data_IF_212751307821
#
_entry.id   IF_212751307821
#
_cell.length_a   1.000
_cell.length_b   1.000
_cell.length_c   1.000
_cell.angle_alpha   90.00
_cell.angle_beta   90.00
_cell.angle_gamma   90.00
#
_symmetry.space_group_name_H-M   'P 1'
#
loop_
_entity.id
_entity.type
_entity.pdbx_description
1 polymer ?
#
# COMPACT_ATOMS: atom_id res chain seq x y z
N UNK A 1 35.11 -17.51 6.45
CA UNK A 1 34.77 -17.78 5.25
C UNK A 1 33.22 -18.19 5.36
N UNK A 2 32.62 -19.28 6.66
CA UNK A 2 31.77 -20.15 7.51
C UNK A 2 30.97 -18.56 7.69
N UNK A 3 31.47 -17.68 8.50
CA UNK A 3 30.97 -16.40 8.97
C UNK A 3 30.07 -15.78 8.59
N UNK A 4 30.71 -15.49 7.13
CA UNK A 4 30.26 -14.43 6.42
C UNK A 4 28.68 -14.92 5.76
N UNK A 5 28.74 -16.38 5.42
CA UNK A 5 27.74 -16.74 4.33
C UNK A 5 26.42 -16.74 5.84
N UNK A 6 26.66 -16.73 7.14
CA UNK A 6 25.44 -16.85 7.64
C UNK A 6 25.30 -15.22 7.92
N UNK A 7 26.03 -14.90 8.08
CA UNK A 7 25.99 -12.88 8.16
C UNK A 7 25.03 -12.46 6.90
N UNK A 8 25.27 -12.88 5.91
CA UNK A 8 24.20 -12.69 4.53
C UNK A 8 22.95 -13.27 4.24
N UNK A 9 22.85 -14.37 4.94
CA UNK A 9 21.69 -14.94 5.28
C UNK A 9 20.92 -14.31 6.94
N UNK A 10 21.18 -13.73 7.26
CA UNK A 10 21.31 -13.09 8.72
C UNK A 10 20.02 -11.57 7.53
N UNK A 11 20.98 -10.82 7.18
CA UNK A 11 20.85 -9.37 6.25
C UNK A 11 19.44 -10.20 5.43
N UNK A 12 19.20 -11.18 4.36
CA UNK A 12 18.09 -11.73 4.01
C UNK A 12 16.91 -11.68 4.58
N UNK A 13 17.15 -11.90 5.81
CA UNK A 13 15.41 -11.98 7.20
C UNK A 13 15.23 -10.62 7.51
N UNK A 14 16.30 -9.96 7.27
CA UNK A 14 16.02 -8.48 7.78
C UNK A 14 15.08 -7.52 6.97
N UNK A 15 14.76 -8.00 5.87
CA UNK A 15 13.91 -7.33 5.14
C UNK A 15 12.37 -7.11 5.48
N UNK A 16 11.74 -7.84 6.59
CA UNK A 16 10.55 -7.12 7.39
C UNK A 16 11.28 -7.50 9.14
N UNK A 17 12.36 -6.69 8.99
CA UNK A 17 12.92 -6.37 10.36
C UNK A 17 11.89 -5.31 11.39
N UNK A 18 10.97 -4.81 10.82
CA UNK A 18 10.00 -4.11 11.19
C UNK A 18 8.42 -4.52 11.79
N UNK A 19 8.39 -5.73 11.01
CA UNK A 19 7.38 -5.97 10.71
C UNK A 19 7.57 -7.71 10.97
N UNK A 20 7.98 -8.78 12.04
CA UNK A 20 7.98 -9.83 12.02
C UNK A 20 7.15 -11.05 11.37
N UNK A 21 5.93 -10.58 10.97
CA UNK A 21 4.83 -11.07 10.70
C UNK A 21 3.51 -10.13 10.12
N UNK A 22 3.45 -10.75 8.87
CA UNK A 22 2.14 -9.16 8.21
C UNK A 22 0.87 -9.73 9.15
N UNK A 23 1.06 -11.42 9.52
CA UNK A 23 -0.46 -11.95 9.96
C UNK A 23 -0.57 -11.02 11.75
N UNK A 24 0.43 -10.70 11.83
CA UNK A 24 0.70 -10.13 13.65
C UNK A 24 0.83 -8.70 13.55
N UNK A 25 0.76 -8.08 12.19
CA UNK A 25 0.11 -6.56 12.00
C UNK A 25 -1.22 -6.19 12.54
N UNK A 26 -1.30 -5.60 13.71
CA UNK A 26 -2.79 -4.82 14.18
C UNK A 26 -3.29 -4.13 13.26
N UNK A 27 -4.05 -4.19 12.78
CA UNK A 27 -5.29 -3.74 11.80
C UNK A 27 -5.74 -2.38 12.57
N UNK A 28 -5.47 -1.30 11.88
CA UNK A 28 -6.64 -0.31 12.41
C UNK A 28 -7.39 0.38 11.52
N UNK A 29 -8.64 0.64 11.88
CA UNK A 29 -9.81 1.35 11.29
C UNK A 29 -9.07 3.16 10.49
N UNK A 30 -10.00 2.62 9.10
CA UNK A 30 -9.43 4.14 8.40
C UNK A 30 -9.75 5.36 9.18
N UNK A 31 -9.29 6.34 9.04
CA UNK A 31 -10.30 7.86 9.10
C UNK A 31 -10.92 7.95 8.23
N UNK A 32 -12.14 8.84 8.62
CA UNK A 32 -13.15 9.39 7.59
C UNK A 32 -12.27 9.91 6.36
N UNK A 33 -11.69 10.26 6.63
CA UNK A 33 -10.99 11.21 5.38
C UNK A 33 -9.74 10.25 4.63
N UNK A 34 -9.90 8.52 5.24
CA UNK A 34 -8.80 8.38 4.87
C UNK A 34 -10.01 6.95 3.76
N UNK A 35 -10.20 6.61 4.26
CA UNK A 35 -11.28 5.52 3.47
C UNK A 35 -11.69 5.61 2.20
N UNK A 36 -11.80 4.67 0.83
CA UNK A 36 -11.93 5.27 -0.41
C UNK A 36 -11.33 4.98 -1.04
N UNK A 37 -11.28 5.49 -2.42
CA UNK A 37 -10.67 5.03 -3.29
C UNK A 37 -9.43 6.43 -3.92
N UNK A 38 -8.31 6.06 -3.72
CA UNK A 38 -7.37 7.54 -4.30
C UNK A 38 -6.25 6.92 -5.63
N UNK A 39 -5.85 7.64 -6.11
CA UNK A 39 -5.23 7.56 -7.71
C UNK A 39 -4.79 9.00 -8.05
N UNK A 40 -3.20 8.56 -8.57
CA UNK A 40 -2.48 9.57 -9.06
C UNK A 40 -3.01 10.12 -10.30
N UNK A 41 -2.71 11.53 -10.40
CA UNK A 41 -3.67 12.09 -11.67
C UNK A 41 -2.05 12.92 -12.33
N UNK A 42 -1.94 12.21 -13.58
CA UNK A 42 -0.65 12.71 -14.04
C UNK A 42 0.74 11.64 -13.87
N UNK A 43 1.68 12.83 -14.40
CA UNK A 43 3.05 12.17 -13.93
C UNK A 43 3.24 12.22 -12.55
N UNK A 44 3.80 10.78 -11.92
CA UNK A 44 4.69 11.12 -10.94
C UNK A 44 5.93 10.57 -11.09
N UNK A 45 7.19 11.35 -10.13
CA UNK A 45 8.37 11.05 -10.24
C UNK A 45 8.57 9.68 -9.62
N UNK A 46 7.97 9.52 -8.88
CA UNK A 46 7.85 7.67 -8.22
C UNK A 46 7.37 6.63 -8.96
N UNK A 47 6.87 7.29 -10.09
CA UNK A 47 6.57 5.97 -10.78
C UNK A 47 7.18 5.66 -12.04
N UNK A 48 7.42 4.83 -12.58
CA UNK A 48 8.46 4.03 -13.76
C UNK A 48 7.75 5.23 -15.18
N UNK A 49 7.01 5.25 -15.57
CA UNK A 49 6.43 5.93 -16.81
C UNK A 49 5.38 7.44 -16.43
N UNK A 50 5.48 8.31 -17.25
CA UNK A 50 4.34 9.64 -16.87
C UNK A 50 2.71 8.88 -17.52
N UNK A 51 2.53 7.37 -17.97
CA UNK A 51 1.31 7.02 -18.21
C UNK A 51 1.14 5.89 -17.50
N UNK A 52 1.76 5.84 -16.26
CA UNK A 52 1.85 4.97 -14.95
C UNK A 52 0.95 5.24 -14.14
N UNK A 53 0.01 4.50 -13.48
CA UNK A 53 -1.09 5.14 -12.58
C UNK A 53 -0.72 4.34 -11.19
N UNK A 54 -0.97 4.90 -10.24
CA UNK A 54 -0.63 4.64 -8.50
C UNK A 54 -2.30 4.61 -7.96
N UNK A 55 -2.54 3.40 -7.29
CA UNK A 55 -3.88 3.74 -6.84
C UNK A 55 -4.05 3.20 -5.71
N UNK A 56 -4.38 3.26 -4.47
CA UNK A 56 -4.79 3.03 -3.02
C UNK A 56 -6.46 2.73 -2.69
N UNK A 57 -6.74 2.00 -2.57
CA UNK A 57 -7.77 1.58 -1.90
C UNK A 57 -8.20 1.17 -0.35
N UNK A 58 -8.87 1.83 0.36
CA UNK A 58 -8.47 1.96 1.36
C UNK A 58 -10.16 1.42 2.53
N UNK A 59 -10.45 0.63 2.98
CA UNK A 59 -11.47 0.15 3.48
C UNK A 59 -11.75 0.47 4.89
N UNK A 60 -13.06 0.95 5.32
CA UNK A 60 -13.64 1.58 6.69
C UNK A 60 -12.73 0.82 7.72
N UNK A 61 -12.70 -0.38 7.66
CA UNK A 61 -11.99 -1.57 8.51
C UNK A 61 -10.28 -1.54 8.68
N UNK A 62 -9.81 -0.75 7.28
CA UNK A 62 -8.17 -0.28 7.67
C UNK A 62 -7.35 -1.95 6.45
N UNK A 63 -8.28 -2.52 5.58
CA UNK A 63 -7.66 -3.31 4.65
C UNK A 63 -7.81 -2.31 3.46
N UNK A 64 -6.08 -2.61 2.44
CA UNK A 64 -5.79 -1.72 1.42
C UNK A 64 -5.23 -2.80 0.36
N UNK A 65 -5.58 -2.10 -0.49
CA UNK A 65 -4.87 -2.76 -1.95
C UNK A 65 -4.31 -1.35 -2.49
N UNK A 66 -2.75 -1.34 -2.73
CA UNK A 66 -2.07 -0.83 -3.46
C UNK A 66 -1.48 -1.64 -4.53
N UNK A 67 -2.28 -0.60 -5.89
CA UNK A 67 -2.44 -1.08 -7.32
C UNK A 67 -1.74 -0.19 -8.10
N UNK A 68 -0.79 -0.50 -9.06
CA UNK A 68 -0.32 -0.09 -9.88
C UNK A 68 0.05 -0.49 -11.36
N UNK A 69 -0.09 0.57 -11.71
CA UNK A 69 -0.13 -0.06 -13.64
C UNK A 69 0.84 0.72 -14.47
N UNK A 70 1.21 0.33 -15.45
CA UNK A 70 1.82 0.29 -16.47
C UNK A 70 2.75 -1.20 -16.90
N UNK A 71 1.82 -1.52 -17.94
CA UNK A 71 1.92 -2.30 -18.71
C UNK A 71 1.49 -3.69 -18.56
N UNK A 72 1.35 -3.50 -17.19
CA UNK A 72 0.66 -4.78 -16.05
C UNK A 72 0.21 -3.60 -14.68
N UNK A 73 -0.59 -4.96 -14.23
CA UNK A 73 -1.32 -4.62 -13.08
C UNK A 73 -0.58 -5.24 -11.90
N UNK A 74 0.47 -4.24 -11.20
CA UNK A 74 0.64 -5.12 -9.75
C UNK A 74 -0.19 -4.73 -8.41
N UNK A 75 -1.12 -5.54 -7.66
CA UNK A 75 -2.17 -5.32 -7.06
C UNK A 75 -1.59 -5.67 -5.82
N UNK A 76 -1.44 -5.22 -4.63
CA UNK A 76 -0.44 -5.61 -3.27
C UNK A 76 -1.72 -5.56 -2.10
N UNK A 77 -2.66 -6.35 -1.69
CA UNK A 77 -2.83 -6.15 -0.22
C UNK A 77 -2.23 -5.56 1.12
N UNK A 78 -3.17 -4.98 1.66
CA UNK A 78 -2.31 -4.59 2.90
C UNK A 78 -3.09 -4.13 4.33
N UNK A 79 -2.42 -3.40 5.03
CA UNK A 79 -3.18 -3.34 6.15
C UNK A 79 -2.91 -1.63 6.94
N UNK A 80 -3.71 -0.99 6.83
CA UNK A 80 -3.50 0.15 7.67
C UNK A 80 -3.01 -0.31 9.20
N UNK A 81 -2.07 0.36 9.91
CA UNK A 81 -1.75 0.56 11.51
C UNK A 81 -1.03 1.65 11.66
N UNK A 82 -0.99 1.51 12.86
CA UNK A 82 -0.28 2.83 13.90
C UNK A 82 0.76 2.44 14.11
N UNK A 83 2.25 3.24 13.14
CA UNK A 83 3.42 2.73 14.12
C UNK A 83 4.35 4.21 14.00
N UNK A 84 4.32 4.18 15.67
CA UNK A 84 5.31 5.17 16.12
C UNK A 84 4.03 6.55 16.02
N UNK A 85 2.73 6.33 15.95
CA UNK A 85 1.67 7.43 16.40
C UNK A 85 1.74 7.79 14.23
N UNK A 86 2.30 7.44 13.41
CA UNK A 86 2.04 7.53 11.77
C UNK A 86 1.02 6.55 11.35
N UNK A 87 0.57 6.98 10.75
CA UNK A 87 -0.49 5.66 9.87
C UNK A 87 -0.21 5.28 8.40
N UNK A 88 0.18 4.01 8.97
CA UNK A 88 1.14 3.30 8.04
C UNK A 88 0.55 2.01 7.06
N UNK A 89 0.44 1.91 5.82
CA UNK A 89 0.03 0.90 5.15
C UNK A 89 1.55 0.12 5.01
N UNK A 90 1.02 -1.45 5.56
CA UNK A 90 1.67 -2.48 5.52
C UNK A 90 1.44 -3.55 4.71
N UNK A 91 2.05 -3.76 3.58
CA UNK A 91 1.35 -4.55 2.53
C UNK A 91 2.13 -6.24 2.90
N UNK A 92 1.32 -7.04 2.17
CA UNK A 92 1.76 -7.92 2.48
C UNK A 92 3.20 -8.93 2.39
N UNK A 93 3.85 -7.87 1.57
CA UNK A 93 5.71 -7.80 1.27
C UNK A 93 6.21 -7.08 2.12
N UNK A 94 5.64 -7.09 3.17
CA UNK A 94 6.44 -6.43 4.30
C UNK A 94 6.86 -5.07 4.01
N UNK A 95 6.41 -4.39 2.63
CA UNK A 95 6.12 -2.80 2.35
C UNK A 95 5.28 -1.95 3.28
N UNK A 96 6.34 -0.88 4.18
CA UNK A 96 5.51 -0.06 4.94
C UNK A 96 5.84 1.35 4.27
N UNK A 97 4.47 2.03 3.85
CA UNK A 97 4.35 3.10 3.29
C UNK A 97 3.35 4.09 4.39
N UNK A 98 4.26 5.01 4.76
CA UNK A 98 3.22 5.95 5.74
C UNK A 98 2.09 6.92 4.63
N UNK A 99 1.01 7.06 5.00
CA UNK A 99 -0.10 7.95 4.71
C UNK A 99 -0.14 9.15 4.95
N UNK A 100 -0.20 10.29 4.39
CA UNK A 100 0.25 11.37 4.52
C UNK A 100 -1.08 12.22 4.31
N UNK A 101 -1.75 12.98 4.67
CA UNK A 101 -2.91 13.80 4.67
C UNK A 101 -2.16 15.22 4.16
N UNK A 102 -2.49 15.63 3.10
CA UNK A 102 -2.05 16.76 2.44
C UNK A 102 -3.08 17.15 1.65
N UNK A 103 -3.98 18.05 2.57
CA UNK A 103 -5.59 18.99 1.67
C UNK A 103 -6.24 18.09 1.95
N UNK A 104 -6.98 17.96 0.51
CA UNK A 104 -7.73 16.69 0.11
C UNK A 104 -6.96 15.94 -0.94
N UNK A 105 -5.57 16.13 -0.59
CA UNK A 105 -5.16 14.60 -1.15
C UNK A 105 -3.86 13.80 -0.18
N UNK A 106 -3.76 12.79 -0.80
CA UNK A 106 -2.62 12.21 -0.09
C UNK A 106 -1.17 11.78 -0.09
N UNK A 107 -0.23 12.37 0.71
CA UNK A 107 1.41 11.64 0.00
C UNK A 107 1.15 10.19 0.32
N UNK A 108 1.38 9.45 -0.39
CA UNK A 108 1.85 7.73 -0.69
C UNK A 108 2.65 7.40 -0.88
N UNK A 109 3.84 7.27 -0.35
CA UNK A 109 4.90 6.38 -1.35
C UNK A 109 5.89 6.87 -2.53
N UNK A 110 5.98 8.32 -2.00
CA UNK A 110 6.02 9.56 -3.26
C UNK A 110 5.40 10.13 -3.87
N UNK A 111 4.09 9.40 -3.86
CA UNK A 111 3.33 9.75 -4.91
C UNK A 111 2.13 10.82 -4.25
N UNK A 112 1.43 12.02 -4.83
CA UNK A 112 0.23 12.90 -4.55
C UNK A 112 -0.87 11.71 -5.14
N UNK A 113 -1.90 11.61 -4.36
CA UNK A 113 -3.02 11.12 -4.86
C UNK A 113 -4.62 12.04 -4.69
N UNK A 114 -5.14 11.87 -5.44
CA UNK A 114 -6.48 12.05 -5.03
C UNK A 114 -7.51 11.08 -5.03
N UNK A 115 -8.80 11.67 -4.28
CA UNK A 115 -9.99 10.51 -4.53
C UNK A 115 -10.71 11.09 -5.28
N UNK A 116 -11.27 9.72 -5.75
CA UNK A 116 -12.11 9.23 -6.93
C UNK A 116 -12.82 8.37 -6.34
N UNK A 117 -14.28 8.11 -7.41
CA UNK A 117 -15.29 7.67 -7.00
C UNK A 117 -15.00 6.39 -6.82
N UNK A 118 -14.08 5.12 -7.79
CA UNK A 118 -14.14 4.31 -8.19
C UNK A 118 -13.02 3.70 -8.28
N UNK A 119 -12.55 2.46 -8.45
CA UNK A 119 -11.10 2.25 -9.11
C UNK A 119 -11.03 1.88 -10.23
N UNK A 120 -9.46 2.03 -11.12
CA UNK A 120 -9.74 2.25 -12.75
C UNK A 120 -10.10 0.19 -12.53
N UNK A 121 -10.38 0.06 -13.71
CA UNK A 121 -11.08 -1.46 -14.29
C UNK A 121 -9.98 -2.09 -14.11
N UNK A 122 -8.77 -1.71 -14.24
CA UNK A 122 -7.91 -3.18 -14.31
C UNK A 122 -7.92 -3.66 -12.74
N UNK A 123 -7.96 -2.36 -11.77
CA UNK A 123 -7.73 -2.65 -10.08
C UNK A 123 -8.82 -3.66 -10.00
N UNK A 124 -10.46 -3.02 -10.17
CA UNK A 124 -11.36 -3.45 -10.26
C UNK A 124 -11.41 -4.80 -10.39
N UNK A 125 -10.60 -5.40 -11.62
CA UNK A 125 -10.41 -6.97 -11.72
C UNK A 125 -9.31 -7.38 -10.98
N UNK A 126 -8.74 -7.20 -10.47
CA UNK A 126 -7.97 -7.15 -9.47
C UNK A 126 -7.99 -7.96 -8.47
N UNK A 127 -9.37 -7.15 -7.62
CA UNK A 127 -10.15 -7.32 -6.67
C UNK A 127 -11.09 -8.48 -6.91
N UNK A 128 -11.62 -8.13 -8.00
CA UNK A 128 -12.45 -9.48 -8.21
C UNK A 128 -11.89 -10.84 -8.12
N UNK A 129 -10.66 -10.96 -8.61
CA UNK A 129 -10.32 -12.22 -8.18
C UNK A 129 -9.53 -12.34 -6.77
N UNK A 130 -9.13 -11.29 -6.09
CA UNK A 130 -8.56 -11.28 -4.78
C UNK A 130 -9.26 -10.65 -4.03
N UNK A 131 -10.54 -10.36 -3.63
CA UNK A 131 -11.22 -9.89 -2.65
C UNK A 131 -10.48 -9.22 -1.59
N UNK A 132 -10.44 -8.03 -1.14
CA UNK A 132 -10.01 -7.84 0.62
C UNK A 132 -10.87 -8.31 1.31
N UNK A 133 -10.13 -8.68 2.51
CA UNK A 133 -11.21 -9.07 3.39
C UNK A 133 -12.70 -8.48 4.52
N UNK A 134 -12.30 -7.50 4.04
CA UNK A 134 -13.75 -6.55 4.89
C UNK A 134 -14.44 -5.74 3.17
N UNK A 135 -15.50 -4.95 3.41
CA UNK A 135 -16.15 -4.56 2.27
C UNK A 135 -15.68 -3.36 1.66
N UNK A 136 -15.66 -3.24 0.45
CA UNK A 136 -15.30 -1.45 -0.36
C UNK A 136 -16.16 -0.65 0.48
N UNK A 137 -15.15 0.93 0.02
CA UNK A 137 -15.86 1.77 0.85
C UNK A 137 -16.79 2.70 -0.36
#
# INVERSE_FOLDING_TARGET
>A
MKKLAIAGALMLLAGCAEVENYNNVVKTPAPDWLAGYWQTKGPQRALVSPEAIGSLIVTKEGDTLDCRQWQRVIAVPGKLTLMSDDLTNVTVKCELYEVERDGNTIEYDGMTMERVDRPTAECAAALDKAPLPTPLP
#
